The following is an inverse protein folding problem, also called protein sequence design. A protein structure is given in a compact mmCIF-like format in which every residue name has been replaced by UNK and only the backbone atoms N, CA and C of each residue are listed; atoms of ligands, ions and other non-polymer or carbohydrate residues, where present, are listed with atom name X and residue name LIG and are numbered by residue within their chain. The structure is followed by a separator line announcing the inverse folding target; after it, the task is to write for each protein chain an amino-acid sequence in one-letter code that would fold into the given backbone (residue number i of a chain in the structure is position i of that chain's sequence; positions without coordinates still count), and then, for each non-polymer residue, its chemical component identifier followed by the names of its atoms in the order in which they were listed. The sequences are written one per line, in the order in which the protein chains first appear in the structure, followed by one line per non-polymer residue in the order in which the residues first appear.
data_IF_080043270920
#
_entry.id   IF_080043270920
#
_cell.length_a   1.000
_cell.length_b   1.000
_cell.length_c   1.000
_cell.angle_alpha   90.00
_cell.angle_beta   90.00
_cell.angle_gamma   90.00
#
_symmetry.space_group_name_H-M   'P 1'
#
loop_
_entity.id
_entity.type
_entity.pdbx_description
1 polymer ?
#
# COMPACT_ATOMS: atom_id res chain seq x y z
N UNK A 1 -1.33 52.35 9.16
CA UNK A 1 -1.19 50.98 9.49
C UNK A 1 0.02 51.52 10.70
N UNK A 2 -0.83 50.70 12.08
CA UNK A 2 -0.18 50.86 12.81
C UNK A 2 0.92 49.81 13.16
N UNK A 3 2.12 50.65 13.59
CA UNK A 3 3.66 49.71 14.20
C UNK A 3 2.93 48.28 14.90
N UNK A 4 3.57 47.12 14.37
CA UNK A 4 3.24 45.84 15.11
C UNK A 4 4.56 45.71 16.19
N UNK A 5 3.80 45.50 17.45
CA UNK A 5 4.59 45.22 18.61
C UNK A 5 5.46 44.63 18.24
N UNK A 6 6.75 44.45 19.08
CA UNK A 6 7.87 43.35 18.83
C UNK A 6 7.26 42.27 20.22
N UNK A 7 7.02 42.89 20.47
CA UNK A 7 6.74 41.75 21.88
C UNK A 7 5.52 40.81 21.43
N UNK A 8 4.37 41.36 20.43
CA UNK A 8 3.65 40.26 19.84
C UNK A 8 4.25 39.60 18.94
N UNK A 9 5.22 39.88 18.13
CA UNK A 9 6.26 39.00 17.51
C UNK A 9 6.61 38.13 18.30
N UNK A 10 7.76 38.12 18.65
CA UNK A 10 8.25 37.75 19.56
C UNK A 10 7.33 36.55 20.70
N UNK A 11 5.90 36.67 20.85
CA UNK A 11 5.18 36.03 21.62
C UNK A 11 4.89 35.27 20.83
N UNK A 12 4.26 35.24 19.26
CA UNK A 12 4.00 34.75 18.25
C UNK A 12 5.14 33.77 18.03
N UNK A 13 6.15 33.61 17.54
CA UNK A 13 7.43 33.12 17.35
C UNK A 13 7.08 32.06 18.55
N UNK A 14 7.75 32.56 19.64
CA UNK A 14 8.06 31.56 20.74
C UNK A 14 6.60 30.81 20.64
N UNK A 15 5.54 31.11 20.88
CA UNK A 15 4.10 30.42 20.70
C UNK A 15 4.61 29.23 19.66
N UNK A 16 4.13 29.68 18.20
CA UNK A 16 4.73 28.68 17.18
C UNK A 16 5.59 27.60 17.05
N UNK A 17 6.98 28.38 18.02
CA UNK A 17 7.93 27.39 18.30
C UNK A 17 7.90 26.36 19.44
N UNK A 18 7.04 26.46 20.77
CA UNK A 18 6.99 25.93 21.46
C UNK A 18 6.02 24.72 21.33
N UNK A 19 5.03 24.98 20.36
CA UNK A 19 3.90 24.64 19.89
C UNK A 19 4.57 23.34 19.53
N UNK A 20 5.23 23.42 18.32
CA UNK A 20 6.52 22.27 17.86
C UNK A 20 6.85 21.32 18.59
N UNK A 21 7.66 22.14 19.56
CA UNK A 21 9.10 21.45 20.95
C UNK A 21 7.44 20.37 21.18
N UNK A 22 6.10 20.95 21.95
CA UNK A 22 5.96 19.75 22.30
C UNK A 22 5.12 19.24 21.93
N UNK A 23 4.50 19.13 20.70
CA UNK A 23 4.05 18.21 19.51
C UNK A 23 5.20 16.91 19.71
N UNK A 24 6.46 17.64 19.78
CA UNK A 24 7.73 16.25 19.24
C UNK A 24 8.04 15.69 20.54
N UNK A 25 7.80 16.54 21.68
CA UNK A 25 8.17 15.89 23.29
C UNK A 25 7.09 14.60 23.70
N UNK A 26 5.72 15.17 23.08
CA UNK A 26 4.59 14.00 23.25
C UNK A 26 4.71 12.91 22.35
N UNK A 27 5.15 13.17 21.20
CA UNK A 27 4.94 11.79 19.96
C UNK A 27 6.22 10.79 20.76
N UNK A 28 7.53 11.86 20.97
CA UNK A 28 8.16 10.63 21.42
C UNK A 28 7.84 10.04 22.63
N UNK A 29 7.30 10.39 23.63
CA UNK A 29 6.90 9.98 24.89
C UNK A 29 5.63 8.85 24.49
N UNK A 30 4.92 9.09 23.44
CA UNK A 30 3.67 8.31 23.45
C UNK A 30 4.65 6.91 22.61
N UNK A 31 5.56 7.11 21.41
CA UNK A 31 6.20 6.31 20.65
C UNK A 31 6.76 5.42 21.85
N UNK A 32 7.97 5.78 23.15
CA UNK A 32 8.31 4.86 24.07
C UNK A 32 7.55 4.22 24.75
N UNK A 33 6.63 4.75 24.81
CA UNK A 33 5.25 4.00 25.56
C UNK A 33 4.90 3.08 24.72
N UNK A 34 4.31 2.98 23.38
CA UNK A 34 4.01 1.91 22.64
C UNK A 34 4.83 0.99 22.13
N UNK A 35 6.48 1.55 22.05
CA UNK A 35 7.39 0.76 21.44
C UNK A 35 7.40 -0.33 22.58
N UNK A 36 7.42 -0.65 23.42
CA UNK A 36 7.25 -2.25 24.17
C UNK A 36 6.13 -2.81 23.81
N UNK A 37 5.01 -2.41 23.52
CA UNK A 37 3.32 -3.12 22.86
C UNK A 37 3.67 -3.86 21.40
N UNK A 38 4.58 -2.79 20.92
CA UNK A 38 5.04 -3.07 19.45
C UNK A 38 5.98 -4.00 19.16
N UNK A 39 6.75 -4.57 20.15
CA UNK A 39 7.84 -5.27 20.27
C UNK A 39 7.29 -6.71 20.70
N UNK A 40 6.63 -6.24 21.98
CA UNK A 40 5.88 -7.70 22.45
C UNK A 40 4.23 -8.85 21.30
N UNK A 41 4.05 -7.32 20.49
CA UNK A 41 3.10 -7.51 19.65
C UNK A 41 3.35 -8.70 18.57
N UNK A 42 4.94 -8.27 18.21
CA UNK A 42 5.15 -9.17 17.09
C UNK A 42 5.59 -10.24 17.46
N UNK A 43 5.82 -10.99 18.70
CA UNK A 43 6.04 -12.11 19.47
C UNK A 43 4.61 -13.14 18.79
N UNK A 44 3.45 -12.42 18.86
CA UNK A 44 2.01 -13.59 19.05
C UNK A 44 1.87 -13.05 17.43
N UNK A 45 2.35 -12.82 16.28
CA UNK A 45 1.26 -12.71 15.10
C UNK A 45 1.61 -14.17 14.21
N UNK A 46 0.70 -14.64 14.31
CA UNK A 46 -0.10 -15.83 14.14
C UNK A 46 -0.27 -15.95 12.56
N UNK A 47 -1.21 -14.59 11.91
CA UNK A 47 -2.27 -14.79 10.63
C UNK A 47 -1.77 -13.92 9.80
N UNK A 48 -1.99 -13.96 8.62
CA UNK A 48 -1.51 -12.80 7.39
C UNK A 48 -2.47 -11.83 8.45
N UNK A 49 -3.59 -11.84 8.59
CA UNK A 49 -4.21 -10.17 9.35
C UNK A 49 -3.59 -9.96 10.34
N UNK A 50 -3.04 -10.27 11.53
CA UNK A 50 -2.04 -9.96 12.63
C UNK A 50 -0.99 -9.71 11.62
N UNK A 51 -0.05 -9.65 10.47
CA UNK A 51 0.88 -8.93 9.88
C UNK A 51 0.21 -8.00 9.28
N UNK A 52 -0.42 -7.95 8.69
CA UNK A 52 -1.48 -6.80 8.13
C UNK A 52 -1.81 -5.75 8.92
N UNK A 53 -2.24 -6.09 10.19
CA UNK A 53 -2.45 -4.44 11.08
C UNK A 53 -1.29 -4.29 11.76
N UNK A 54 -0.75 -5.29 12.02
CA UNK A 54 0.93 -4.57 12.78
C UNK A 54 1.64 -4.07 11.46
N UNK A 55 1.87 -4.51 10.48
CA UNK A 55 2.51 -3.16 9.49
C UNK A 55 1.49 -1.99 9.09
N UNK A 56 0.08 -1.85 9.19
CA UNK A 56 -0.77 -0.79 9.55
C UNK A 56 0.16 0.22 10.39
N UNK A 57 0.01 -0.63 11.59
CA UNK A 57 0.64 0.06 13.06
C UNK A 57 2.09 0.36 13.06
N UNK A 58 2.93 -0.09 11.96
CA UNK A 58 4.03 0.42 11.95
C UNK A 58 4.20 1.44 11.41
N UNK A 59 4.17 1.40 10.56
CA UNK A 59 4.08 2.99 9.03
C UNK A 59 3.13 3.93 10.04
N UNK A 60 1.51 4.38 10.29
CA UNK A 60 1.39 4.86 11.46
C UNK A 60 2.50 5.75 12.09
N UNK A 61 3.10 4.96 12.95
CA UNK A 61 4.54 5.15 13.52
C UNK A 61 6.00 6.07 12.73
N UNK A 62 6.33 5.28 12.09
CA UNK A 62 6.68 5.95 10.61
C UNK A 62 6.62 6.82 10.48
N UNK A 63 5.26 7.54 9.93
CA UNK A 63 5.04 9.00 9.94
C UNK A 63 5.21 10.04 10.46
N UNK A 64 4.59 9.13 11.91
CA UNK A 64 4.68 10.47 13.07
C UNK A 64 6.04 10.91 13.83
N UNK A 65 6.91 9.89 13.53
CA UNK A 65 8.43 9.87 13.82
C UNK A 65 9.22 10.69 12.74
N UNK A 66 8.48 10.49 11.39
CA UNK A 66 9.51 11.14 10.47
C UNK A 66 9.24 12.30 10.15
N UNK A 67 7.90 13.08 11.00
CA UNK A 67 7.63 14.25 11.11
C UNK A 67 8.58 15.27 12.40
N UNK A 68 9.61 14.60 13.28
CA UNK A 68 10.21 15.17 13.85
C UNK A 68 11.62 15.42 13.21
N UNK A 69 12.09 16.55 14.31
CA UNK A 69 13.45 17.31 14.32
C UNK A 69 14.47 16.33 14.78
N UNK A 70 14.34 15.24 15.51
CA UNK A 70 15.25 14.58 16.44
C UNK A 70 15.02 13.03 16.06
N UNK A 71 15.95 13.14 15.48
CA UNK A 71 16.43 11.10 14.47
C UNK A 71 16.02 10.14 15.62
N UNK A 72 16.48 10.28 16.98
CA UNK A 72 17.25 8.95 17.86
C UNK A 72 16.13 8.05 18.10
N UNK A 73 15.44 8.43 18.05
CA UNK A 73 13.92 7.44 17.93
C UNK A 73 13.37 6.67 16.94
N UNK A 74 13.72 7.80 15.78
CA UNK A 74 13.49 7.28 14.22
C UNK A 74 14.27 6.31 13.88
N UNK A 75 15.66 5.94 14.80
CA UNK A 75 17.06 4.79 14.44
C UNK A 75 16.69 3.61 15.05
N UNK A 76 15.77 3.97 16.53
CA UNK A 76 15.40 2.86 17.61
C UNK A 76 14.11 2.40 16.27
N UNK A 77 13.49 2.97 15.84
CA UNK A 77 12.23 2.80 14.77
C UNK A 77 12.45 1.79 13.88
N UNK A 78 13.90 2.22 13.22
CA UNK A 78 14.17 1.57 11.94
C UNK A 78 14.93 0.23 12.24
N UNK A 79 15.16 -0.26 13.65
CA UNK A 79 15.62 -1.19 14.20
C UNK A 79 14.66 -2.60 14.37
N UNK A 80 13.34 -2.06 14.75
CA UNK A 80 11.85 -2.50 15.06
C UNK A 80 11.96 -3.32 13.83
N UNK A 81 11.68 -2.32 12.79
CA UNK A 81 11.36 -3.00 11.30
C UNK A 81 12.19 -3.73 10.75
N UNK A 82 13.55 -3.29 10.97
CA UNK A 82 14.52 -4.54 10.32
C UNK A 82 13.86 -6.19 11.19
N UNK A 83 13.96 -5.99 12.61
CA UNK A 83 13.69 -7.17 12.95
C UNK A 83 11.83 -7.83 12.70
N UNK A 84 11.00 -7.19 12.69
CA UNK A 84 9.50 -7.29 11.84
C UNK A 84 9.90 -7.86 10.82
N UNK A 85 11.00 -7.25 9.89
CA UNK A 85 11.08 -7.88 8.10
C UNK A 85 11.58 -9.30 8.48
N UNK A 86 12.66 -9.74 9.55
CA UNK A 86 13.51 -11.10 9.59
C UNK A 86 11.74 -11.84 10.02
N UNK A 87 11.48 -11.75 10.45
CA UNK A 87 10.19 -12.33 11.32
C UNK A 87 9.24 -12.78 9.97
N UNK A 88 8.52 -11.77 9.62
CA UNK A 88 8.00 -11.78 8.07
C UNK A 88 8.46 -12.67 7.10
N UNK A 89 9.43 -12.26 6.92
CA UNK A 89 10.31 -13.19 6.00
C UNK A 89 10.18 -14.66 6.43
N UNK A 90 10.59 -14.81 7.01
CA UNK A 90 9.95 -16.56 7.94
C UNK A 90 8.72 -16.79 7.72
N UNK A 91 7.82 -15.98 7.97
CA UNK A 91 6.44 -16.05 8.13
C UNK A 91 6.00 -16.38 6.35
N UNK A 92 6.36 -15.65 5.21
CA UNK A 92 6.17 -15.85 3.99
C UNK A 92 7.01 -17.04 3.73
N UNK A 93 7.74 -17.45 4.07
CA UNK A 93 8.87 -18.84 3.47
C UNK A 93 8.15 -19.59 4.21
N UNK A 94 7.60 -19.84 5.58
CA UNK A 94 6.71 -21.29 5.77
C UNK A 94 5.15 -21.44 5.51
N UNK A 95 4.67 -19.98 5.15
CA UNK A 95 3.57 -20.13 4.80
C UNK A 95 2.74 -20.12 3.31
N UNK A 96 4.02 -19.33 2.13
CA UNK A 96 3.04 -18.54 0.68
C UNK A 96 3.27 -20.27 -0.04
N UNK A 97 4.18 -21.03 0.53
CA UNK A 97 3.49 -22.15 -0.57
C UNK A 97 2.08 -22.68 -0.40
N UNK A 98 2.11 -23.03 1.03
CA UNK A 98 0.59 -23.45 1.59
C UNK A 98 -0.80 -22.70 0.74
N UNK A 99 -0.36 -21.20 0.90
CA UNK A 99 -1.53 -20.37 0.25
C UNK A 99 -1.59 -20.52 -1.04
N UNK A 100 -0.49 -20.57 -1.99
CA UNK A 100 -0.62 -20.61 -3.07
C UNK A 100 -0.93 -22.05 -3.74
N UNK A 101 -1.16 -23.12 -2.96
CA UNK A 101 -1.96 -24.64 -3.18
C UNK A 101 -3.76 -24.50 -3.02
N UNK A 102 -4.41 -23.03 -2.94
CA UNK A 102 -5.70 -22.81 -2.71
C UNK A 102 -6.43 -22.65 -1.19
N UNK A 103 -5.21 -22.78 -0.14
CA UNK A 103 -5.64 -23.23 1.02
C UNK A 103 -6.26 -21.57 1.77
N UNK A 104 -6.99 -21.44 2.32
CA UNK A 104 -6.86 -20.00 3.39
C UNK A 104 -5.40 -19.45 3.32
N UNK A 105 -6.07 -18.38 3.20
CA UNK A 105 -4.91 -17.26 2.87
C UNK A 105 -5.18 -15.82 2.63
N UNK A 106 -3.88 -15.14 2.52
CA UNK A 106 -4.55 -13.47 2.25
C UNK A 106 -4.79 -13.59 1.01
N UNK A 107 -5.86 -12.47 0.43
CA UNK A 107 -6.06 -12.10 -0.91
C UNK A 107 -4.76 -11.67 -1.46
N UNK A 108 -4.41 -12.36 -2.76
CA UNK A 108 -3.16 -11.93 -3.27
C UNK A 108 -3.57 -11.14 -4.77
N UNK A 109 -2.65 -10.32 -5.55
CA UNK A 109 -3.04 -9.46 -6.74
C UNK A 109 -4.11 -10.03 -7.56
N UNK A 110 -3.83 -11.58 -7.80
CA UNK A 110 -4.57 -11.92 -8.88
C UNK A 110 -5.86 -12.65 -8.08
N UNK A 111 -6.61 -12.07 -7.26
CA UNK A 111 -7.60 -11.90 -6.46
C UNK A 111 -8.03 -10.52 -6.25
N UNK A 112 -7.09 -9.71 -5.97
CA UNK A 112 -8.04 -8.60 -5.56
C UNK A 112 -8.46 -7.78 -6.13
N UNK A 113 -8.81 -7.67 -7.78
CA UNK A 113 -9.81 -7.31 -8.52
C UNK A 113 -11.19 -8.01 -8.24
N UNK A 114 -11.23 -9.60 -8.49
CA UNK A 114 -12.52 -10.15 -8.30
C UNK A 114 -12.87 -9.77 -6.80
N UNK A 115 -12.05 -9.60 -5.66
CA UNK A 115 -12.53 -9.66 -3.91
C UNK A 115 -12.68 -7.77 -3.88
N UNK A 116 -12.32 -7.08 -3.86
CA UNK A 116 -12.62 -5.53 -3.68
C UNK A 116 -13.04 -4.53 -4.72
N UNK A 117 -12.33 -5.08 -5.94
CA UNK A 117 -13.24 -4.01 -7.24
C UNK A 117 -14.62 -4.38 -7.66
N UNK A 118 -14.60 -5.64 -8.13
CA UNK A 118 -15.64 -6.39 -8.69
C UNK A 118 -16.74 -6.29 -7.61
N UNK A 119 -17.05 -5.90 -6.53
CA UNK A 119 -18.54 -5.99 -5.79
C UNK A 119 -18.76 -4.33 -5.93
N UNK A 120 -17.92 -3.84 -5.39
CA UNK A 120 -17.75 -2.06 -5.90
C UNK A 120 -18.56 -1.59 -7.27
N UNK A 121 -18.51 -2.46 -7.85
CA UNK A 121 -18.79 -1.68 -9.72
C UNK A 121 -20.37 -2.03 -9.61
N UNK A 122 -21.27 -0.62 -9.39
CA UNK A 122 -22.61 -0.88 -9.55
C UNK A 122 -22.84 -0.69 -11.20
N UNK A 123 -24.23 -1.11 -11.24
CA UNK A 123 -24.93 -1.06 -12.73
C UNK A 123 -25.31 0.07 -13.07
N UNK A 124 -25.15 0.67 -14.08
CA UNK A 124 -25.75 2.46 -14.98
C UNK A 124 -24.90 2.88 -13.74
N UNK A 125 -23.97 3.24 -13.19
CA UNK A 125 -22.96 3.95 -12.55
C UNK A 125 -21.24 3.87 -12.90
N UNK A 126 -20.24 4.80 -13.72
CA UNK A 126 -19.45 5.07 -13.94
C UNK A 126 -18.30 4.62 -13.22
N UNK A 127 -17.19 3.69 -13.47
CA UNK A 127 -16.28 3.57 -12.15
C UNK A 127 -14.77 3.73 -12.92
N UNK A 128 -13.87 4.22 -12.45
CA UNK A 128 -12.64 4.92 -12.41
C UNK A 128 -11.76 4.06 -11.61
N UNK A 129 -11.32 3.09 -11.89
CA UNK A 129 -10.27 2.13 -10.89
C UNK A 129 -8.73 2.77 -11.79
N UNK A 130 -8.01 3.19 -10.29
CA UNK A 130 -7.32 4.06 -10.61
C UNK A 130 -5.90 2.52 -10.18
N UNK A 131 -4.50 2.39 -10.82
CA UNK A 131 -3.77 1.59 -10.47
C UNK A 131 -2.43 2.15 -10.54
N UNK A 132 -1.77 2.39 -9.63
CA UNK A 132 -0.59 3.62 -9.05
C UNK A 132 1.10 2.40 -9.16
N UNK A 133 1.44 2.25 -9.88
CA UNK A 133 2.53 1.68 -10.28
C UNK A 133 3.64 1.97 -8.63
N UNK A 134 4.27 1.27 -8.40
CA UNK A 134 5.16 1.34 -6.90
C UNK A 134 4.35 2.16 -5.36
N UNK A 135 3.29 2.30 -5.77
CA UNK A 135 3.12 2.39 -4.36
C UNK A 135 2.76 2.29 -2.58
N UNK A 136 3.29 2.51 -2.36
CA UNK A 136 3.65 1.91 -1.12
C UNK A 136 2.28 2.21 0.00
N UNK A 137 2.22 1.98 0.88
CA UNK A 137 0.98 2.15 2.02
C UNK A 137 1.88 3.12 2.61
N UNK A 138 2.79 3.62 3.29
CA UNK A 138 3.54 4.73 3.72
C UNK A 138 3.50 5.96 2.97
N UNK A 139 3.12 5.88 1.43
CA UNK A 139 3.21 6.84 0.67
C UNK A 139 1.42 7.26 0.56
N UNK A 140 0.83 6.14 0.22
CA UNK A 140 -0.63 5.94 0.10
C UNK A 140 -1.47 6.67 1.58
N UNK A 141 -0.94 6.63 2.82
CA UNK A 141 -0.84 7.12 3.82
C UNK A 141 -0.53 8.55 4.03
N UNK A 142 0.22 9.11 3.16
CA UNK A 142 0.87 10.72 2.75
C UNK A 142 0.00 11.21 2.34
N UNK A 143 -0.71 11.16 0.94
CA UNK A 143 -1.41 11.22 0.16
C UNK A 143 -2.90 11.46 0.62
N UNK A 144 -3.13 10.30 1.48
CA UNK A 144 -4.63 10.45 1.89
C UNK A 144 -5.30 11.40 2.09
N UNK A 145 -4.82 12.25 3.68
CA UNK A 145 -5.32 13.49 3.70
C UNK A 145 -5.51 14.11 2.76
N UNK A 146 -4.98 14.81 1.32
CA UNK A 146 -5.04 15.68 0.86
C UNK A 146 -6.57 15.21 -0.41
N UNK A 147 -6.61 13.60 -0.21
CA UNK A 147 -7.98 13.08 -1.17
C UNK A 147 -9.14 13.31 -0.46
N UNK A 148 -9.02 13.08 0.50
CA UNK A 148 -10.37 13.22 1.85
C UNK A 148 -10.74 14.83 1.50
N UNK A 149 -10.24 15.73 1.05
CA UNK A 149 -11.21 17.36 0.73
C UNK A 149 -11.79 17.12 -0.40
N UNK A 150 -11.52 15.85 -1.19
CA UNK A 150 -11.99 16.05 -2.63
C UNK A 150 -12.81 14.34 -3.07
N UNK A 151 -13.21 13.32 -1.96
CA UNK A 151 -13.35 12.16 -2.13
C UNK A 151 -14.03 11.71 -0.43
N UNK A 152 -14.80 10.57 -0.13
CA UNK A 152 -15.16 9.93 1.12
C UNK A 152 -14.23 8.91 0.70
N UNK A 153 -13.16 8.29 1.57
CA UNK A 153 -12.88 6.82 1.86
C UNK A 153 -13.92 6.00 2.42
N UNK A 154 -14.42 4.97 1.81
CA UNK A 154 -15.72 4.32 1.89
C UNK A 154 -14.88 2.84 2.96
N UNK A 155 -13.63 2.49 2.18
CA UNK A 155 -13.52 1.15 2.89
C UNK A 155 -11.64 1.18 2.45
N UNK A 156 -10.68 0.79 3.07
CA UNK A 156 -9.49 0.76 2.86
C UNK A 156 -8.87 -1.07 3.57
N UNK A 157 -8.27 -1.46 2.06
CA UNK A 157 -8.37 -3.14 2.28
C UNK A 157 -6.56 -2.95 1.58
N UNK A 158 -6.10 -3.87 2.67
CA UNK A 158 -4.60 -4.17 2.50
C UNK A 158 -4.09 -5.85 1.57
N UNK A 159 -3.39 -5.97 0.76
CA UNK A 159 -3.45 -7.36 0.25
C UNK A 159 -1.81 -7.61 -0.03
N UNK A 160 -1.57 -8.79 0.05
CA UNK A 160 -0.11 -9.45 -0.23
C UNK A 160 -0.12 -9.40 -1.76
N UNK A 161 1.07 -9.12 -2.40
CA UNK A 161 1.64 -8.96 -3.86
C UNK A 161 2.19 -10.86 -3.60
N UNK A 162 2.39 -10.61 -5.52
CA UNK A 162 2.78 -12.33 -5.56
C UNK A 162 4.00 -11.85 -5.97
N UNK A 163 5.06 -13.18 -5.49
CA UNK A 163 6.58 -13.79 -4.99
C UNK A 163 6.85 -14.29 -6.51
N UNK A 164 7.62 -13.19 -7.77
CA UNK A 164 7.99 -12.03 -7.34
C UNK A 164 7.66 -11.20 -7.53
N UNK A 165 7.56 -9.99 -6.43
CA UNK A 165 6.67 -8.75 -6.31
C UNK A 165 6.26 -7.80 -7.34
N UNK A 166 8.17 -7.88 -8.32
CA UNK A 166 7.97 -6.97 -9.52
C UNK A 166 6.89 -7.02 -10.16
N UNK A 167 6.64 -5.35 -10.71
CA UNK A 167 5.50 -5.25 -11.51
C UNK A 167 4.81 -6.01 -12.40
N UNK A 168 5.73 -6.90 -13.53
CA UNK A 168 5.11 -7.26 -14.03
C UNK A 168 4.32 -8.75 -13.73
N UNK A 169 4.60 -8.95 -12.35
CA UNK A 169 4.40 -10.44 -11.79
C UNK A 169 2.74 -9.85 -11.35
N UNK A 170 3.06 -9.02 -10.40
CA UNK A 170 1.81 -8.31 -9.43
C UNK A 170 0.97 -7.36 -10.62
N UNK A 171 0.96 -6.77 -11.61
CA UNK A 171 0.46 -6.25 -12.47
C UNK A 171 -0.73 -6.89 -13.22
N UNK A 172 0.38 -8.29 -14.33
CA UNK A 172 -0.49 -8.97 -14.86
C UNK A 172 -1.57 -10.11 -14.30
N UNK A 173 -0.68 -10.00 -12.84
CA UNK A 173 -1.50 -10.96 -12.01
C UNK A 173 -3.34 -10.07 -11.55
N UNK A 174 -2.69 -9.35 -11.60
CA UNK A 174 -4.11 -7.88 -11.02
C UNK A 174 -5.31 -8.33 -11.81
N UNK A 175 -4.75 -7.88 -13.35
CA UNK A 175 -6.14 -7.61 -14.37
C UNK A 175 -6.30 -8.65 -15.27
N UNK A 176 -4.92 -9.78 -15.08
CA UNK A 176 -5.86 -11.26 -15.74
C UNK A 176 -6.32 -12.15 -14.68
N UNK A 177 -6.65 -11.84 -13.10
CA UNK A 177 -6.99 -12.69 -12.13
C UNK A 177 -6.46 -14.01 -11.61
N UNK A 178 -5.18 -14.08 -12.90
CA UNK A 178 -4.22 -15.52 -12.75
C UNK A 178 -2.95 -15.18 -12.11
N UNK A 179 -2.34 -16.22 -11.76
CA UNK A 179 -0.98 -16.21 -11.12
C UNK A 179 -0.21 -16.76 -12.74
N UNK A 180 1.12 -16.15 -12.51
CA UNK A 180 1.87 -15.64 -13.63
C UNK A 180 2.04 -17.11 -14.74
N UNK A 181 2.14 -17.99 -13.54
CA UNK A 181 1.98 -19.33 -14.83
C UNK A 181 0.86 -19.83 -15.50
N UNK A 182 -0.11 -19.11 -14.54
CA UNK A 182 -1.43 -19.79 -15.39
C UNK A 182 -1.82 -18.66 -16.72
N UNK A 183 -1.42 -17.21 -16.46
CA UNK A 183 -1.31 -16.58 -17.59
C UNK A 183 -0.64 -16.65 -18.30
N UNK A 184 1.17 -17.28 -17.90
CA UNK A 184 1.86 -18.06 -19.79
C UNK A 184 1.14 -18.56 -20.28
N UNK A 185 0.69 -19.85 -19.93
CA UNK A 185 -0.03 -20.93 -20.31
C UNK A 185 -1.43 -20.29 -21.27
N UNK A 186 -1.98 -19.80 -20.61
CA UNK A 186 -3.92 -19.31 -21.08
C UNK A 186 -3.79 -18.18 -22.11
N UNK A 187 -2.80 -17.56 -22.41
CA UNK A 187 -2.32 -16.39 -22.60
C UNK A 187 -0.89 -16.21 -23.49
N UNK A 188 -0.40 -17.32 -24.12
CA UNK A 188 1.25 -17.31 -24.28
C UNK A 188 1.35 -16.21 -25.10
N UNK A 189 0.31 -14.86 -26.02
CA UNK A 189 0.52 -14.35 -26.79
C UNK A 189 0.26 -12.65 -25.99
N UNK A 190 0.08 -13.12 -24.83
CA UNK A 190 0.26 -11.74 -23.96
C UNK A 190 1.40 -11.29 -22.79
N UNK A 191 1.79 -12.98 -22.78
CA UNK A 191 2.64 -12.92 -21.61
C UNK A 191 4.63 -12.80 -22.36
N UNK A 192 5.34 -12.44 -21.52
CA UNK A 192 7.10 -12.41 -22.40
C UNK A 192 7.27 -12.73 -20.62
N UNK A 193 8.36 -13.67 -21.10
CA UNK A 193 9.42 -14.23 -19.28
C UNK A 193 10.37 -12.83 -19.43
N UNK A 194 11.22 -13.21 -17.89
CA UNK A 194 12.17 -12.71 -18.03
C UNK A 194 13.49 -12.42 -19.06
N UNK A 195 13.54 -12.94 -19.47
CA UNK A 195 15.03 -13.59 -20.45
C UNK A 195 14.32 -12.48 -22.06
N UNK A 196 13.04 -12.50 -22.14
CA UNK A 196 12.38 -12.08 -23.85
C UNK A 196 12.39 -10.52 -23.76
N UNK A 197 12.69 -10.16 -24.83
CA UNK A 197 12.94 -8.59 -25.05
C UNK A 197 11.59 -8.50 -25.67
N UNK A 198 11.75 -6.96 -25.14
CA UNK A 198 10.10 -5.80 -25.18
C UNK A 198 9.81 -6.08 -24.31
N UNK A 199 8.38 -5.21 -23.86
CA UNK A 199 7.64 -4.88 -23.15
C UNK A 199 6.85 -5.79 -21.94
N UNK A 200 6.69 -6.09 -20.74
CA UNK A 200 6.08 -6.98 -19.87
C UNK A 200 4.69 -6.64 -19.65
N UNK A 201 4.46 -5.43 -19.78
CA UNK A 201 3.47 -5.16 -19.45
C UNK A 201 2.54 -3.99 -20.10
N UNK A 202 2.19 -4.62 -21.39
CA UNK A 202 1.23 -4.18 -22.24
C UNK A 202 -0.09 -4.77 -22.91
N UNK A 203 -0.45 -5.71 -22.39
CA UNK A 203 -1.87 -6.16 -22.45
C UNK A 203 -2.61 -5.86 -21.13
N UNK A 204 -2.67 -4.99 -20.53
CA UNK A 204 -3.03 -5.41 -19.37
C UNK A 204 -4.98 -4.97 -19.75
N UNK A 205 -5.09 -4.42 -20.57
CA UNK A 205 -6.85 -3.97 -21.06
C UNK A 205 -7.52 -5.32 -21.72
N UNK A 206 -6.31 -6.48 -22.47
CA UNK A 206 -7.13 -7.37 -22.61
C UNK A 206 -6.90 -8.48 -21.45
N UNK A 207 -5.67 -8.42 -21.12
CA UNK A 207 -6.20 -9.41 -19.68
C UNK A 207 -7.15 -9.10 -18.33
N UNK A 208 -7.95 -7.60 -18.33
CA UNK A 208 -8.56 -7.54 -17.82
C UNK A 208 -10.40 -7.49 -18.41
N UNK A 209 -10.36 -7.59 -20.09
CA UNK A 209 -11.36 -8.18 -20.47
C UNK A 209 -11.71 -9.10 -20.62
N UNK A 210 -10.90 -10.44 -20.85
CA UNK A 210 -10.90 -11.62 -20.29
C UNK A 210 -11.25 -12.20 -18.76
N UNK A 211 -10.82 -11.16 -17.54
CA UNK A 211 -11.09 -11.35 -16.16
C UNK A 211 -12.48 -11.21 -15.96
N UNK A 212 -12.94 -9.94 -16.61
CA UNK A 212 -14.41 -9.37 -16.88
C UNK A 212 -15.40 -10.26 -16.98
N UNK A 213 -14.96 -10.40 -18.40
CA UNK A 213 -15.54 -11.53 -18.95
C UNK A 213 -16.30 -13.22 -18.31
N UNK A 214 -15.12 -13.43 -17.72
CA UNK A 214 -15.35 -14.65 -16.62
C UNK A 214 -15.67 -14.27 -15.63
N UNK A 215 -16.16 -13.41 -14.72
CA UNK A 215 -16.81 -12.71 -13.48
C UNK A 215 -18.45 -12.74 -14.43
N UNK A 216 -18.72 -12.21 -15.60
CA UNK A 216 -19.92 -12.17 -16.10
C UNK A 216 -20.27 -10.83 -16.44
N UNK A 217 -19.12 -9.67 -16.23
CA UNK A 217 -19.24 -8.63 -16.19
C UNK A 217 -19.49 -8.10 -17.82
N UNK A 218 -20.13 -7.53 -18.01
CA UNK A 218 -20.55 -7.03 -19.80
C UNK A 218 -20.65 -5.55 -19.86
N UNK A 219 -19.75 -5.03 -20.34
CA UNK A 219 -19.93 -3.17 -19.79
C UNK A 219 -18.94 -2.69 -20.99
N UNK A 220 -18.94 -1.37 -21.15
CA UNK A 220 -17.77 -0.58 -21.65
C UNK A 220 -17.14 -0.08 -20.91
N UNK A 221 -15.63 -0.40 -21.67
CA UNK A 221 -14.48 -0.03 -20.99
C UNK A 221 -13.68 0.33 -21.41
N UNK A 222 -12.65 1.26 -20.93
CA UNK A 222 -11.57 2.18 -21.56
C UNK A 222 -10.71 1.53 -20.68
N UNK A 223 -8.81 1.53 -21.19
CA UNK A 223 -7.91 1.52 -20.30
C UNK A 223 -6.74 2.68 -21.16
N UNK A 224 -6.21 3.41 -20.12
CA UNK A 224 -5.38 4.68 -20.08
C UNK A 224 -4.16 4.39 -19.47
N UNK A 225 -3.14 3.97 -20.07
CA UNK A 225 -1.60 4.22 -19.52
C UNK A 225 -0.98 4.78 -19.63
N UNK A 226 -0.64 5.98 -18.67
CA UNK A 226 0.21 7.47 -18.21
C UNK A 226 1.49 6.96 -17.62
N UNK A 227 2.31 7.08 -19.27
CA UNK A 227 3.75 6.67 -18.46
C UNK A 227 4.38 8.21 -18.57
N UNK A 228 3.99 9.15 -19.06
CA UNK A 228 4.62 10.47 -19.11
C UNK A 228 3.46 11.50 -19.19
N UNK A 229 4.07 12.29 -18.20
CA UNK A 229 3.34 13.81 -18.34
C UNK A 229 2.91 14.28 -19.57
N UNK A 230 1.47 13.96 -20.60
CA UNK A 230 1.21 15.13 -22.11
C UNK A 230 1.58 16.38 -21.38
N UNK A 231 3.05 17.21 -21.06
CA UNK A 231 2.73 18.74 -21.31
C UNK A 231 1.90 19.38 -22.52
#
# INVERSE_FOLDING_TARGET
IKPVNPNQILSSLKKILNHKSLIADKTTQNYQQQFREISQSLLNLETHQDWSDYFKKLMYWELELESLEDSSMFQVFETQMKEANIQFAKFIENHYEHWMRGNPGPVFSRQAFEKFVFPQIKQHQPTLLLMIDNLRFDQWKTILPELKNYCKVIQEETYYSLLPTATQYARNAFFAGYTPLEISKRFPQWWKNDIDEGGKNLYELELLKEQCQRLGMERPMSYHKINQLQQ
#
